data_IF_744931094256
#
_entry.id   IF_744931094256
#
_cell.length_a   1.000
_cell.length_b   1.000
_cell.length_c   1.000
_cell.angle_alpha   90.00
_cell.angle_beta   90.00
_cell.angle_gamma   90.00
#
_symmetry.space_group_name_H-M   'P 1'
#
loop_
_entity.id
_entity.type
_entity.pdbx_description
1 polymer ?
#
# COMPACT_ATOMS: atom_id res chain seq x y z
N UNK A 1 -13.45 6.96 -30.41
CA UNK A 1 -14.26 7.73 -30.41
C UNK A 1 -15.96 6.88 -30.36
N UNK A 2 -16.00 6.11 -31.77
CA UNK A 2 -17.43 5.59 -31.95
C UNK A 2 -17.52 4.23 -31.25
N UNK A 3 -16.68 3.23 -30.91
CA UNK A 3 -16.74 2.32 -29.77
C UNK A 3 -17.14 3.11 -28.52
N UNK A 4 -16.59 4.11 -28.25
CA UNK A 4 -16.63 4.73 -26.88
C UNK A 4 -18.24 5.45 -26.49
N UNK A 5 -18.89 5.58 -27.60
CA UNK A 5 -20.47 6.05 -27.87
C UNK A 5 -21.38 5.10 -27.65
N UNK A 6 -20.67 3.40 -28.49
CA UNK A 6 -21.44 2.31 -28.49
C UNK A 6 -22.10 1.94 -26.80
N UNK A 7 -20.56 1.69 -26.48
CA UNK A 7 -20.57 1.44 -25.48
C UNK A 7 -21.12 2.27 -24.09
N UNK A 8 -21.37 3.79 -24.30
CA UNK A 8 -22.48 4.28 -23.26
C UNK A 8 -23.52 4.72 -23.66
N UNK A 9 -23.88 4.05 -24.69
CA UNK A 9 -25.59 3.87 -24.99
C UNK A 9 -25.98 2.24 -24.77
N UNK A 10 -24.93 1.35 -24.66
CA UNK A 10 -25.44 -0.09 -23.89
C UNK A 10 -25.34 0.26 -22.52
N UNK A 11 -24.67 0.88 -22.10
CA UNK A 11 -24.52 0.97 -20.44
C UNK A 11 -25.90 1.26 -19.78
N UNK A 12 -26.39 2.94 -20.64
CA UNK A 12 -27.46 3.45 -20.61
C UNK A 12 -29.10 2.43 -20.54
N UNK A 13 -29.15 1.63 -21.23
CA UNK A 13 -30.04 0.62 -21.69
C UNK A 13 -30.18 -0.23 -20.57
N UNK A 14 -28.71 -0.71 -19.86
CA UNK A 14 -29.10 -2.31 -19.26
C UNK A 14 -28.63 -1.44 -18.03
N UNK A 15 -28.58 -0.32 -17.30
CA UNK A 15 -27.95 -0.28 -16.26
C UNK A 15 -29.20 1.12 -15.52
N UNK A 16 -29.98 0.91 -14.80
CA UNK A 16 -30.98 2.03 -13.84
C UNK A 16 -30.21 3.42 -14.21
N UNK A 17 -30.98 4.41 -14.67
CA UNK A 17 -30.78 6.01 -14.54
C UNK A 17 -30.38 6.10 -13.21
N UNK A 18 -30.34 6.17 -12.36
CA UNK A 18 -30.04 5.91 -10.87
C UNK A 18 -29.59 5.09 -10.04
N UNK A 19 -27.98 5.71 -9.44
CA UNK A 19 -28.42 4.50 -8.44
C UNK A 19 -29.05 3.94 -7.10
N UNK A 20 -28.88 3.01 -5.94
CA UNK A 20 -29.33 3.06 -4.96
C UNK A 20 -30.00 4.32 -4.02
N UNK A 21 -28.72 4.94 -4.20
CA UNK A 21 -29.25 6.24 -3.10
C UNK A 21 -29.95 7.34 -3.74
N UNK A 22 -30.66 7.18 -5.24
CA UNK A 22 -31.37 8.54 -6.27
C UNK A 22 -30.64 9.37 -6.79
N UNK A 23 -28.72 8.88 -7.00
CA UNK A 23 -28.03 9.52 -7.65
C UNK A 23 -27.95 9.28 -9.08
N UNK A 24 -27.71 10.29 -10.43
CA UNK A 24 -27.77 9.86 -11.35
C UNK A 24 -26.24 8.81 -11.80
N UNK A 25 -26.48 7.83 -12.45
CA UNK A 25 -25.59 6.85 -13.14
C UNK A 25 -24.76 7.27 -14.07
N UNK A 26 -23.47 8.00 -13.80
CA UNK A 26 -22.54 8.04 -15.00
C UNK A 26 -21.91 7.34 -15.07
N UNK A 27 -21.82 6.50 -16.24
CA UNK A 27 -21.21 5.05 -17.20
C UNK A 27 -19.66 5.31 -16.99
N UNK A 28 -19.15 4.43 -16.51
CA UNK A 28 -17.39 4.59 -16.31
C UNK A 28 -16.93 3.53 -17.11
N UNK A 29 -15.89 4.45 -18.22
CA UNK A 29 -15.13 3.40 -19.07
C UNK A 29 -13.74 2.52 -18.27
N UNK A 30 -13.82 1.49 -17.89
CA UNK A 30 -12.73 0.59 -17.19
C UNK A 30 -11.52 1.00 -17.28
N UNK A 31 -10.74 1.53 -16.09
CA UNK A 31 -9.53 2.06 -16.37
C UNK A 31 -8.39 1.04 -16.88
N UNK A 32 -7.70 1.17 -18.12
CA UNK A 32 -6.70 0.68 -18.67
C UNK A 32 -5.37 0.00 -17.73
N UNK A 33 -5.62 -1.33 -18.14
CA UNK A 33 -4.67 -1.86 -16.64
C UNK A 33 -2.85 -1.50 -16.79
N UNK A 34 -2.77 -1.27 -16.14
CA UNK A 34 -1.07 -1.08 -15.81
C UNK A 34 -0.05 -1.72 -15.05
N UNK A 35 0.04 -2.97 -16.22
CA UNK A 35 0.84 -4.12 -16.01
C UNK A 35 2.10 -4.15 -14.96
N UNK A 36 2.54 -3.11 -14.23
CA UNK A 36 3.43 -2.64 -13.37
C UNK A 36 2.67 -2.20 -11.92
N UNK A 37 1.24 -2.02 -11.56
CA UNK A 37 0.69 -1.74 -10.89
C UNK A 37 -0.71 -2.66 -10.98
N UNK A 38 -0.63 -3.89 -10.01
CA UNK A 38 -1.78 -4.09 -9.37
C UNK A 38 -2.96 -3.61 -9.14
N UNK A 39 -2.92 -2.60 -8.47
CA UNK A 39 -4.08 -1.32 -7.98
C UNK A 39 -5.04 -0.93 -9.33
N UNK A 40 -4.09 -0.79 -10.56
CA UNK A 40 -5.14 -0.71 -11.70
C UNK A 40 -5.68 -1.46 -12.61
N UNK A 41 -5.20 -3.36 -12.21
CA UNK A 41 -5.46 -4.43 -12.67
C UNK A 41 -6.92 -4.42 -11.62
N UNK A 42 -7.07 -4.49 -10.20
CA UNK A 42 -8.15 -4.51 -9.53
C UNK A 42 -9.48 -3.67 -9.82
N UNK A 43 -8.96 -2.09 -10.09
CA UNK A 43 -9.78 -1.47 -10.78
C UNK A 43 -10.48 -1.70 -11.79
N UNK A 44 -9.20 -1.93 -13.32
CA UNK A 44 -10.20 -2.78 -14.14
C UNK A 44 -11.26 -3.63 -14.09
N UNK A 45 -11.33 -4.83 -13.28
CA UNK A 45 -11.60 -5.65 -12.31
C UNK A 45 -12.48 -5.53 -11.93
N UNK A 46 -12.77 -4.93 -11.22
CA UNK A 46 -13.86 -4.49 -10.37
C UNK A 46 -14.78 -3.41 -11.35
N UNK A 47 -14.46 -2.93 -11.93
CA UNK A 47 -15.48 -2.01 -13.39
C UNK A 47 -15.84 -3.27 -14.32
N UNK A 48 -15.03 -4.05 -14.77
CA UNK A 48 -15.68 -5.20 -15.91
C UNK A 48 -16.99 -5.86 -14.77
N UNK A 49 -16.76 -6.14 -13.32
CA UNK A 49 -17.94 -6.62 -12.56
C UNK A 49 -18.70 -5.88 -12.48
N UNK A 50 -18.90 -4.68 -12.27
CA UNK A 50 -19.85 -3.83 -11.64
C UNK A 50 -20.52 -3.74 -13.26
N UNK A 51 -20.20 -4.43 -14.58
CA UNK A 51 -20.82 -4.11 -16.05
C UNK A 51 -20.92 -5.31 -16.37
N UNK A 52 -20.62 -6.77 -15.90
CA UNK A 52 -20.95 -7.67 -16.43
C UNK A 52 -21.80 -7.86 -17.51
N UNK A 53 -23.08 -7.60 -17.25
CA UNK A 53 -24.30 -7.78 -18.00
C UNK A 53 -24.29 -7.17 -19.16
N UNK A 54 -23.73 -5.46 -19.20
CA UNK A 54 -23.58 -4.58 -20.53
C UNK A 54 -22.36 -5.24 -21.18
N UNK A 55 -21.25 -5.74 -20.66
CA UNK A 55 -19.90 -6.33 -21.62
C UNK A 55 -20.51 -7.28 -22.42
N UNK A 56 -21.79 -8.65 -21.46
CA UNK A 56 -22.18 -9.51 -22.33
C UNK A 56 -23.04 -9.03 -23.75
N UNK A 57 -23.87 -8.26 -23.24
CA UNK A 57 -24.99 -7.90 -24.13
C UNK A 57 -23.73 -6.82 -25.14
N UNK A 58 -23.55 -6.16 -24.76
CA UNK A 58 -22.32 -5.44 -25.99
C UNK A 58 -21.17 -6.63 -26.96
N UNK A 59 -21.06 -7.35 -26.35
CA UNK A 59 -20.36 -8.78 -27.07
C UNK A 59 -21.15 -9.14 -27.85
N UNK A 60 -22.25 -9.71 -27.42
CA UNK A 60 -23.49 -10.29 -28.47
C UNK A 60 -23.72 -9.38 -29.37
N UNK A 61 -23.64 -8.25 -29.30
CA UNK A 61 -24.59 -7.32 -30.44
C UNK A 61 -23.26 -6.90 -31.01
N UNK A 62 -22.12 -7.52 -31.00
CA UNK A 62 -21.12 -6.87 -31.49
C UNK A 62 -20.52 -8.17 -31.87
N UNK A 63 -21.00 -9.34 -31.88
CA UNK A 63 -20.36 -10.67 -31.93
C UNK A 63 -19.40 -10.78 -33.01
N UNK A 64 -19.87 -10.24 -34.31
CA UNK A 64 -18.99 -10.34 -35.64
C UNK A 64 -17.16 -9.80 -35.33
N UNK A 65 -16.96 -8.98 -34.42
CA UNK A 65 -15.92 -8.42 -34.36
C UNK A 65 -15.21 -8.62 -33.29
N UNK A 66 -16.09 -8.99 -32.27
CA UNK A 66 -15.13 -8.92 -31.01
C UNK A 66 -15.52 -10.40 -30.06
N UNK A 67 -16.48 -11.20 -31.02
CA UNK A 67 -16.67 -12.30 -29.79
C UNK A 67 -15.36 -13.77 -29.95
N UNK A 68 -14.48 -13.19 -30.61
CA UNK A 68 -13.56 -13.87 -29.70
C UNK A 68 -12.95 -13.57 -27.98
N UNK A 69 -13.71 -12.44 -28.37
CA UNK A 69 -12.96 -11.78 -26.50
C UNK A 69 -14.39 -12.19 -25.68
N UNK A 70 -15.26 -13.44 -25.81
CA UNK A 70 -16.58 -13.13 -25.42
C UNK A 70 -15.88 -14.37 -23.94
N UNK A 71 -16.31 -13.66 -22.78
CA UNK A 71 -16.05 -14.38 -21.32
C UNK A 71 -16.82 -15.43 -21.25
N UNK A 72 -16.66 -16.87 -20.50
CA UNK A 72 -17.67 -17.91 -20.16
C UNK A 72 -17.93 -17.36 -18.65
N UNK A 73 -18.89 -18.25 -18.25
CA UNK A 73 -19.50 -17.98 -16.93
C UNK A 73 -18.57 -18.14 -16.15
N UNK A 74 -17.27 -19.20 -16.69
CA UNK A 74 -15.97 -19.64 -15.84
C UNK A 74 -14.93 -18.62 -15.60
N UNK A 75 -14.50 -17.92 -16.49
CA UNK A 75 -14.06 -16.69 -16.77
C UNK A 75 -14.10 -15.61 -15.46
N UNK A 76 -15.88 -15.16 -15.96
CA UNK A 76 -16.35 -14.22 -15.01
C UNK A 76 -16.25 -14.81 -12.89
N UNK A 77 -16.34 -16.16 -13.15
CA UNK A 77 -15.93 -16.74 -11.78
C UNK A 77 -14.49 -16.12 -11.10
N UNK A 78 -13.41 -16.87 -12.13
CA UNK A 78 -12.03 -16.37 -12.29
C UNK A 78 -11.86 -14.81 -11.39
N UNK A 79 -12.32 -14.11 -12.57
CA UNK A 79 -12.19 -12.73 -12.47
C UNK A 79 -12.79 -11.81 -10.95
N UNK A 80 -13.72 -12.44 -10.69
CA UNK A 80 -14.49 -12.01 -9.30
C UNK A 80 -13.51 -12.87 -8.19
N UNK A 81 -12.96 -13.91 -8.01
CA UNK A 81 -11.86 -14.48 -6.96
C UNK A 81 -10.84 -13.74 -7.31
N UNK A 82 -9.86 -13.07 -9.11
CA UNK A 82 -9.02 -12.58 -8.62
C UNK A 82 -9.22 -11.11 -7.76
N UNK A 83 -10.40 -10.56 -8.49
CA UNK A 83 -10.47 -8.98 -8.08
C UNK A 83 -10.67 -9.14 -6.44
N UNK A 84 -11.21 -9.54 -5.87
CA UNK A 84 -11.19 -10.45 -4.11
C UNK A 84 -10.22 -10.45 -3.61
N UNK A 85 -8.90 -11.48 -4.71
CA UNK A 85 -7.70 -10.97 -3.94
C UNK A 85 -6.72 -10.43 -4.01
N UNK A 86 -7.56 -8.71 -5.30
CA UNK A 86 -6.02 -8.18 -5.43
C UNK A 86 -6.64 -7.00 -4.67
N UNK A 87 -7.65 -6.99 -3.94
CA UNK A 87 -8.28 -5.89 -3.12
C UNK A 87 -7.72 -6.07 -1.85
N UNK A 88 -6.81 -6.88 -0.77
CA UNK A 88 -6.11 -6.43 0.04
C UNK A 88 -4.81 -6.00 -0.32
N UNK A 89 -4.04 -6.70 -1.38
CA UNK A 89 -2.93 -5.49 -1.91
C UNK A 89 -2.91 -4.55 -2.31
N UNK A 90 -4.00 -3.71 -3.08
CA UNK A 90 -4.26 -2.46 -3.13
C UNK A 90 -4.76 -1.41 -1.82
N UNK A 91 -5.43 -2.42 -0.67
CA UNK A 91 -5.58 -1.44 0.58
C UNK A 91 -3.97 -1.40 1.37
N UNK A 92 -3.38 -2.72 1.79
CA UNK A 92 -2.24 -2.78 1.40
C UNK A 92 -1.07 -1.40 1.48
N UNK A 93 -1.18 -1.09 -0.37
CA UNK A 93 -0.50 -0.28 -0.90
C UNK A 93 -1.18 1.09 -0.72
N UNK A 94 -2.54 1.23 -0.30
CA UNK A 94 -3.50 2.56 0.13
C UNK A 94 -2.58 2.92 1.24
N UNK A 95 -2.45 2.11 2.31
CA UNK A 95 -2.04 2.34 3.47
C UNK A 95 -0.85 2.84 3.47
N UNK A 96 0.26 1.53 3.08
CA UNK A 96 1.54 2.29 3.03
C UNK A 96 2.18 3.23 2.21
N UNK A 97 1.15 3.66 1.34
CA UNK A 97 1.17 5.35 0.77
C UNK A 97 1.10 7.11 1.25
N UNK A 98 1.08 6.20 2.45
CA UNK A 98 0.82 7.26 3.46
C UNK A 98 1.37 7.96 4.02
N UNK A 99 1.40 9.32 3.47
CA UNK A 99 2.92 10.52 3.98
C UNK A 99 2.59 11.19 5.51
N UNK A 100 1.25 11.00 6.22
CA UNK A 100 0.90 11.39 7.36
C UNK A 100 1.04 10.92 8.67
N UNK A 101 1.57 9.82 8.46
CA UNK A 101 2.09 8.64 9.77
C UNK A 101 2.88 7.81 9.16
N UNK A 102 4.21 7.64 9.88
CA UNK A 102 5.02 6.48 10.18
C UNK A 102 4.21 5.21 9.75
N UNK A 103 5.15 4.74 8.49
CA UNK A 103 4.42 3.18 7.70
C UNK A 103 5.53 2.42 7.62
N UNK A 104 6.79 2.97 7.61
CA UNK A 104 8.03 2.00 8.03
C UNK A 104 7.90 0.62 8.74
N UNK A 105 7.34 1.17 10.43
CA UNK A 105 7.21 0.27 11.37
C UNK A 105 6.20 -0.53 11.45
N UNK A 106 5.62 -0.18 10.50
CA UNK A 106 4.14 -1.42 10.18
C UNK A 106 4.51 -2.29 8.97
N UNK A 107 5.45 -1.87 8.34
CA UNK A 107 5.93 -2.74 6.65
C UNK A 107 5.73 -4.38 6.87
N UNK A 108 6.57 -4.70 7.87
CA UNK A 108 6.89 -6.02 8.05
C UNK A 108 5.40 -6.70 8.57
N UNK A 109 4.72 -6.27 9.24
CA UNK A 109 3.34 -6.10 9.89
C UNK A 109 2.35 -6.82 8.65
N UNK A 110 2.30 -5.46 7.80
CA UNK A 110 1.74 -5.54 6.51
C UNK A 110 2.08 -6.82 5.69
N UNK A 111 3.14 -6.54 5.28
CA UNK A 111 3.77 -7.85 4.21
C UNK A 111 3.66 -9.42 4.84
N UNK A 112 3.53 -9.83 6.01
CA UNK A 112 3.37 -10.69 6.74
C UNK A 112 2.01 -10.82 6.71
N UNK A 113 0.67 -9.95 7.34
CA UNK A 113 -0.65 -10.08 6.73
C UNK A 113 -0.91 -10.33 5.10
N UNK A 114 -0.26 -10.32 4.03
CA UNK A 114 -0.43 -10.13 2.99
C UNK A 114 -0.04 -12.07 2.69
N UNK A 115 0.78 -12.37 3.25
CA UNK A 115 1.14 -13.73 3.33
C UNK A 115 0.27 -14.41 3.48
N UNK A 116 0.03 -14.60 4.97
CA UNK A 116 -0.97 -15.42 5.88
C UNK A 116 -2.47 -15.34 5.01
N UNK A 117 -2.98 -14.25 4.22
CA UNK A 117 -4.40 -13.71 3.94
C UNK A 117 -3.94 -15.11 2.11
N UNK A 118 -2.47 -14.67 1.61
CA UNK A 118 -2.56 -15.59 0.43
C UNK A 118 -2.35 -16.56 0.92
N UNK A 119 -2.31 -17.39 2.03
CA UNK A 119 -1.87 -18.89 2.36
C UNK A 119 -3.35 -19.34 2.56
N UNK A 120 -4.04 -18.54 3.27
CA UNK A 120 -5.53 -18.67 3.69
C UNK A 120 -6.18 -19.26 2.09
N UNK A 121 -6.47 -18.03 0.92
CA UNK A 121 -6.93 -18.15 0.05
C UNK A 121 -6.62 -19.45 -0.63
N UNK A 122 -5.12 -19.53 -0.85
CA UNK A 122 -4.74 -21.02 -1.17
C UNK A 122 -5.44 -22.04 -0.82
N UNK A 123 -5.80 -22.39 0.67
CA UNK A 123 -6.24 -23.33 1.15
C UNK A 123 -7.68 -23.41 0.81
N UNK A 124 -8.60 -22.37 0.40
CA UNK A 124 -9.84 -21.87 0.53
C UNK A 124 -9.96 -21.96 -0.93
N UNK A 125 -9.28 -22.54 -2.14
CA UNK A 125 -9.45 -22.76 -3.73
C UNK A 125 -10.26 -23.53 -4.01
N UNK A 126 -11.81 -22.95 -5.07
CA UNK A 126 -12.54 -24.13 -5.35
C UNK A 126 -11.42 -25.18 -6.24
N UNK A 127 -12.36 -26.43 -6.44
CA UNK A 127 -11.15 -27.10 -7.03
C UNK A 127 -11.70 -27.57 -9.03
N UNK A 128 -12.48 -26.54 -8.84
CA UNK A 128 -12.81 -26.25 -10.39
C UNK A 128 -12.11 -25.10 -10.92
N UNK A 129 -11.08 -24.00 -10.26
CA UNK A 129 -10.70 -23.15 -10.75
C UNK A 129 -9.46 -23.44 -11.98
N UNK A 130 -9.28 -22.14 -12.53
CA UNK A 130 -8.42 -22.41 -13.93
C UNK A 130 -7.20 -22.66 -13.44
N UNK A 131 -6.33 -23.68 -13.85
CA UNK A 131 -4.95 -23.92 -14.01
C UNK A 131 -3.86 -22.52 -13.41
N UNK A 132 -4.48 -21.80 -14.53
CA UNK A 132 -3.92 -20.10 -14.96
C UNK A 132 -3.76 -19.58 -13.31
N UNK A 133 -5.04 -19.23 -12.48
CA UNK A 133 -5.64 -18.59 -11.72
C UNK A 133 -4.65 -19.25 -10.27
N UNK A 134 -4.90 -20.61 -10.36
CA UNK A 134 -3.86 -21.32 -9.24
C UNK A 134 -2.25 -21.12 -9.23
N UNK A 135 -2.18 -21.35 -10.77
CA UNK A 135 -0.59 -20.57 -10.72
C UNK A 135 -0.05 -19.39 -10.53
N UNK A 136 -1.12 -18.30 -10.70
CA UNK A 136 -1.03 -17.21 -10.45
C UNK A 136 -1.02 -16.45 -8.72
N UNK A 137 -1.90 -17.59 -8.22
CA UNK A 137 -1.63 -17.00 -6.51
C UNK A 137 -0.40 -17.54 -5.82
N UNK A 138 0.00 -18.90 -6.57
CA UNK A 138 1.30 -19.15 -5.98
C UNK A 138 2.28 -18.57 -6.20
N UNK A 139 2.33 -18.02 -7.48
CA UNK A 139 3.60 -17.01 -7.53
C UNK A 139 3.66 -15.62 -7.01
N UNK A 140 2.22 -15.45 -6.78
CA UNK A 140 1.91 -13.78 -6.13
C UNK A 140 2.81 -14.76 -4.55
N UNK A 141 2.04 -15.76 -3.97
CA UNK A 141 2.47 -16.19 -2.23
C UNK A 141 4.37 -16.33 -2.31
N UNK A 142 4.69 -16.62 -3.42
CA UNK A 142 6.24 -17.18 -3.53
C UNK A 142 6.70 -16.05 -3.53
N UNK A 143 6.54 -14.82 -4.51
CA UNK A 143 7.15 -13.78 -4.51
C UNK A 143 7.43 -12.88 -3.17
N UNK A 144 6.08 -13.08 -2.51
CA UNK A 144 5.99 -12.01 -1.64
C UNK A 144 6.94 -12.79 -0.55
N UNK A 145 7.41 -14.19 -0.55
CA UNK A 145 8.18 -14.99 0.73
C UNK A 145 9.54 -14.40 0.00
N UNK A 146 9.89 -13.96 -1.11
CA UNK A 146 11.16 -13.63 -1.84
C UNK A 146 11.43 -12.15 -1.04
N UNK A 147 10.61 -11.23 -0.87
CA UNK A 147 10.38 -10.22 -0.87
C UNK A 147 10.57 -9.93 1.08
N UNK A 148 9.63 -10.87 1.93
CA UNK A 148 9.97 -10.41 3.30
C UNK A 148 11.38 -11.20 3.62
N UNK A 149 12.32 -11.80 2.95
CA UNK A 149 13.52 -11.94 3.93
C UNK A 149 14.46 -10.68 3.07
N UNK A 150 14.07 -9.94 1.92
CA UNK A 150 14.72 -8.21 2.32
C UNK A 150 14.44 -7.59 3.09
N UNK A 151 13.74 -8.17 3.67
CA UNK A 151 13.21 -6.37 5.22
C UNK A 151 14.37 -6.85 6.09
N UNK A 152 15.09 -8.30 6.47
CA UNK A 152 16.10 -8.70 6.85
C UNK A 152 17.76 -8.24 6.66
N UNK A 153 17.66 -7.84 4.95
CA UNK A 153 18.69 -6.91 4.96
C UNK A 153 18.66 -5.54 5.65
N UNK A 154 17.80 -4.73 5.89
CA UNK A 154 17.96 -3.59 6.57
C UNK A 154 17.06 -3.32 7.98
N UNK A 155 18.24 -2.87 8.56
CA UNK A 155 17.61 -3.01 10.74
C UNK A 155 16.68 -2.16 10.86
N UNK A 156 16.47 -1.02 9.93
CA UNK A 156 15.62 0.04 9.83
C UNK A 156 14.08 -0.16 10.45
N UNK A 157 13.56 -1.37 9.25
CA UNK A 157 12.42 -2.20 9.68
C UNK A 157 12.08 -2.37 10.83
N UNK A 158 12.77 -3.39 11.37
CA UNK A 158 13.00 -3.47 13.01
C UNK A 158 13.08 -2.94 13.64
N UNK A 159 14.10 -1.55 13.50
CA UNK A 159 14.45 -0.67 14.36
C UNK A 159 12.74 0.61 14.23
N UNK A 160 12.36 0.50 13.44
CA UNK A 160 11.22 1.08 13.45
C UNK A 160 9.87 0.56 13.97
N UNK A 161 10.07 -0.92 13.91
CA UNK A 161 9.34 -1.04 14.82
C UNK A 161 9.49 -1.33 16.25
N UNK A 162 10.30 -1.38 16.55
CA UNK A 162 10.80 -1.68 17.93
C UNK A 162 10.64 0.28 18.73
N UNK A 163 10.70 1.03 17.94
CA UNK A 163 10.40 3.05 18.18
C UNK A 163 9.28 3.07 17.91
N UNK A 164 8.15 2.19 17.89
CA UNK A 164 6.90 2.72 17.09
C UNK A 164 6.25 2.82 18.78
N UNK A 165 5.58 3.16 19.41
CA UNK A 165 4.81 3.23 20.59
C UNK A 165 3.79 2.54 20.44
N UNK A 166 3.07 2.11 19.36
CA UNK A 166 2.12 1.41 19.35
C UNK A 166 2.52 -0.07 19.21
N UNK A 167 3.42 -0.56 19.04
CA UNK A 167 4.17 -1.92 18.83
C UNK A 167 4.81 -2.13 20.11
N UNK A 168 4.69 -3.12 20.87
CA UNK A 168 5.72 -3.34 22.36
C UNK A 168 6.78 -4.04 21.94
N UNK A 169 7.82 -4.76 22.56
CA UNK A 169 8.92 -5.56 22.28
C UNK A 169 8.30 -6.65 22.56
N UNK A 170 7.51 -7.10 23.59
CA UNK A 170 6.79 -8.42 24.07
C UNK A 170 6.04 -8.49 23.08
N UNK A 171 5.09 -8.18 22.38
CA UNK A 171 4.14 -8.02 20.81
C UNK A 171 5.06 -9.31 20.04
N UNK A 172 6.30 -8.14 19.58
CA UNK A 172 6.74 -8.90 18.55
C UNK A 172 7.30 -10.09 19.28
N UNK A 173 8.11 -10.42 20.33
CA UNK A 173 8.19 -11.56 20.78
C UNK A 173 7.55 -12.28 20.88
N UNK A 174 6.11 -12.14 21.36
CA UNK A 174 5.36 -13.34 21.18
C UNK A 174 4.45 -13.90 19.54
N UNK A 175 4.60 -12.49 18.88
CA UNK A 175 4.52 -12.63 17.31
C UNK A 175 5.45 -13.81 16.37
N UNK A 176 6.45 -14.15 17.55
CA UNK A 176 7.51 -15.19 16.85
C UNK A 176 7.58 -15.91 17.98
N UNK A 177 7.20 -16.43 18.92
CA UNK A 177 6.86 -17.28 19.96
C UNK A 177 7.51 -18.37 19.60
N UNK A 178 6.61 -19.09 17.97
CA UNK A 178 7.06 -20.02 16.69
C UNK A 178 7.93 -20.30 16.38
N UNK A 179 8.95 -19.16 16.15
CA UNK A 179 10.17 -19.30 14.84
C UNK A 179 11.50 -18.86 16.40
N UNK A 180 12.52 -19.50 16.43
CA UNK A 180 13.91 -19.16 17.09
C UNK A 180 14.46 -18.17 16.28
N UNK A 181 14.65 -18.51 14.99
CA UNK A 181 15.43 -17.40 13.97
C UNK A 181 14.80 -16.59 14.30
N UNK A 182 13.59 -16.13 14.20
CA UNK A 182 13.14 -14.91 13.89
C UNK A 182 13.28 -14.00 15.46
N UNK A 183 13.40 -14.97 16.57
CA UNK A 183 12.99 -14.35 17.78
C UNK A 183 15.10 -13.66 18.05
N UNK A 184 15.73 -14.90 17.70
CA UNK A 184 17.11 -14.49 17.57
C UNK A 184 17.79 -13.36 16.78
N UNK A 185 16.83 -12.93 15.44
CA UNK A 185 17.36 -12.13 14.66
C UNK A 185 16.49 -10.38 15.37
N UNK A 186 15.38 -10.85 16.18
CA UNK A 186 14.93 -10.03 16.89
C UNK A 186 15.67 -9.15 18.36
N UNK A 187 16.35 -9.74 18.76
CA UNK A 187 17.08 -9.85 19.92
C UNK A 187 18.58 -9.23 19.10
N UNK A 188 19.02 -9.75 18.35
CA UNK A 188 20.19 -9.21 17.78
C UNK A 188 19.74 -7.60 16.85
N UNK A 189 18.21 -7.45 16.62
CA UNK A 189 18.37 -5.95 16.42
C UNK A 189 17.98 -5.08 16.86
N UNK A 190 17.85 -5.88 18.45
CA UNK A 190 17.33 -4.63 19.67
C UNK A 190 18.91 -4.31 19.76
N UNK A 191 19.73 -5.22 20.19
CA UNK A 191 21.20 -5.12 20.19
C UNK A 191 21.70 -4.12 19.38
N UNK A 192 21.80 -4.16 18.26
CA UNK A 192 22.17 -3.32 17.18
C UNK A 192 21.68 -2.01 17.11
N UNK A 193 20.43 -1.95 17.48
CA UNK A 193 19.61 -0.50 18.15
C UNK A 193 20.27 0.63 18.92
N UNK A 194 20.70 -0.48 20.22
CA UNK A 194 21.13 -0.29 21.76
C UNK A 194 22.73 0.39 20.83
N UNK A 195 23.04 -0.09 20.27
CA UNK A 195 24.78 0.34 19.98
C UNK A 195 24.42 1.36 19.01
N UNK A 196 23.77 1.64 17.93
CA UNK A 196 23.94 2.92 17.03
C UNK A 196 23.43 3.94 17.79
N UNK A 197 22.10 3.56 19.05
CA UNK A 197 21.97 4.50 19.44
C UNK A 197 23.37 5.31 20.84
N UNK A 198 23.82 4.39 21.27
CA UNK A 198 25.11 4.53 21.85
C UNK A 198 26.14 5.15 21.80
N UNK A 199 26.52 5.01 20.20
CA UNK A 199 27.71 5.26 19.07
C UNK A 199 27.16 7.09 18.66
N UNK A 200 26.23 7.13 18.36
CA UNK A 200 25.25 8.39 17.47
C UNK A 200 24.96 9.30 18.32
N UNK A 201 24.52 8.75 19.35
CA UNK A 201 22.95 9.81 20.45
C UNK A 201 23.63 9.90 21.69
N UNK A 202 23.62 8.83 22.13
CA UNK A 202 24.50 9.19 23.98
C UNK A 202 24.25 10.32 24.59
N UNK A 203 25.62 10.46 23.86
CA UNK A 203 26.43 12.02 24.32
C UNK A 203 26.43 12.11 25.98
N UNK A 204 26.60 11.78 26.67
CA UNK A 204 27.04 12.05 28.00
C UNK A 204 25.49 11.63 28.79
N UNK A 205 24.80 11.08 28.38
CA UNK A 205 23.39 10.50 29.28
C UNK A 205 23.83 9.34 29.65
N UNK A 206 22.67 9.26 31.00
CA UNK A 206 22.79 7.83 31.36
C UNK A 206 22.37 7.10 30.93
N UNK A 207 22.87 5.79 31.14
CA UNK A 207 22.52 4.48 30.56
C UNK A 207 21.17 4.35 30.38
N UNK A 208 20.76 3.26 29.62
CA UNK A 208 19.62 2.53 29.45
C UNK A 208 18.25 4.06 28.77
N UNK A 209 18.38 5.02 28.13
CA UNK A 209 17.17 4.98 27.77
C UNK A 209 16.35 4.54 26.60
N UNK A 210 17.11 3.86 26.36
CA UNK A 210 16.03 2.34 25.26
C UNK A 210 15.39 1.61 26.02
N UNK A 211 16.33 0.89 27.02
CA UNK A 211 15.44 0.24 27.99
C UNK A 211 14.15 0.57 28.96
N UNK A 212 14.23 2.31 29.50
CA UNK A 212 13.23 2.32 30.09
C UNK A 212 11.90 2.76 29.01
N UNK A 213 12.32 2.87 27.61
CA UNK A 213 11.34 3.27 26.47
C UNK A 213 10.35 1.89 26.38
N UNK A 214 11.05 0.43 26.36
CA UNK A 214 10.82 -0.37 25.86
C UNK A 214 9.81 -1.24 27.07
N UNK A 215 9.73 -0.93 28.63
CA UNK A 215 9.22 -0.78 29.64
C UNK A 215 7.75 -0.49 29.57
N UNK A 216 7.54 0.43 28.57
CA UNK A 216 6.52 1.59 29.00
C UNK A 216 5.04 0.84 28.17
N UNK A 217 3.85 1.07 28.59
CA UNK A 217 2.62 0.35 28.22
C UNK A 217 2.59 0.75 26.33
N UNK A 218 1.81 -0.12 25.50
CA UNK A 218 1.73 0.32 24.37
C UNK A 218 0.62 1.63 24.12
N UNK A 219 0.86 2.66 23.12
CA UNK A 219 -0.81 3.19 22.92
C UNK A 219 -0.95 3.04 21.39
N UNK A 220 -2.08 3.33 21.82
CA UNK A 220 -3.42 2.58 20.81
C UNK A 220 -3.31 3.64 19.06
N UNK A 221 -3.53 2.56 18.14
CA UNK A 221 -3.53 2.44 17.13
C UNK A 221 -3.86 3.81 16.18
N UNK A 222 -5.37 4.06 16.36
CA UNK A 222 -6.24 4.91 15.51
C UNK A 222 -6.00 6.27 16.93
N UNK A 223 -5.61 6.24 18.01
CA UNK A 223 -5.42 7.31 18.25
C UNK A 223 -3.82 8.01 18.51
N UNK A 224 -2.49 7.39 18.07
CA UNK A 224 -1.64 7.84 18.22
C UNK A 224 -1.19 7.85 17.12
N UNK A 225 -0.32 8.89 16.63
CA UNK A 225 1.01 9.09 16.05
C UNK A 225 2.25 9.33 16.39
N UNK A 226 2.48 8.09 16.27
CA UNK A 226 4.20 8.12 16.93
C UNK A 226 5.21 9.12 16.76
N UNK A 227 5.39 9.68 15.87
CA UNK A 227 6.06 11.31 15.23
C UNK A 227 5.48 12.44 16.56
N UNK A 228 4.35 12.62 16.64
CA UNK A 228 3.52 13.50 17.75
C UNK A 228 4.02 12.99 19.43
N UNK A 229 3.66 11.40 19.53
CA UNK A 229 3.86 10.75 20.55
C UNK A 229 5.59 11.22 21.34
N UNK A 230 6.32 10.88 20.38
CA UNK A 230 7.71 11.08 20.70
C UNK A 230 7.98 12.57 20.63
N UNK A 231 7.85 13.63 20.04
CA UNK A 231 7.36 14.63 19.99
C UNK A 231 7.14 15.33 21.26
N UNK A 232 6.13 14.94 22.10
CA UNK A 232 5.40 15.08 23.69
C UNK A 232 6.87 14.59 24.31
N UNK A 233 7.51 12.88 24.42
CA UNK A 233 8.37 12.40 25.06
C UNK A 233 9.75 13.27 24.97
N UNK A 234 9.91 14.10 24.20
CA UNK A 234 11.66 14.42 24.11
C UNK A 234 12.16 15.15 24.97
N UNK A 235 11.55 15.70 26.09
CA UNK A 235 12.21 15.98 27.40
C UNK A 235 12.22 14.68 28.25
N UNK A 236 11.75 14.00 28.27
CA UNK A 236 11.83 12.55 28.82
C UNK A 236 13.04 11.99 28.40
N UNK A 237 13.56 11.59 26.87
CA UNK A 237 13.72 10.94 25.90
C UNK A 237 14.79 11.93 24.63
N UNK A 238 15.50 12.48 25.26
CA UNK A 238 16.04 13.61 24.37
C UNK A 238 16.80 13.36 23.00
N UNK A 239 17.74 12.01 23.40
CA UNK A 239 18.62 11.20 22.47
C UNK A 239 17.62 10.61 21.80
N UNK A 240 16.84 9.85 21.77
CA UNK A 240 16.22 8.57 21.77
C UNK A 240 15.03 9.28 20.81
N UNK A 241 14.61 10.78 21.20
CA UNK A 241 13.44 11.31 20.51
C UNK A 241 14.13 11.52 18.74
N UNK A 242 15.51 12.11 18.90
CA UNK A 242 16.18 12.04 17.87
C UNK A 242 16.29 11.14 16.99
N UNK A 243 16.65 10.20 17.24
CA UNK A 243 16.70 8.68 16.66
C UNK A 243 15.40 8.00 16.42
N UNK A 244 14.15 7.85 17.07
CA UNK A 244 13.32 7.59 16.62
C UNK A 244 12.52 8.86 15.30
N UNK A 245 12.78 9.75 15.67
CA UNK A 245 12.75 10.81 14.54
C UNK A 245 13.13 10.61 13.48
N UNK A 246 14.32 10.05 13.06
CA UNK A 246 14.97 9.74 12.36
C UNK A 246 14.63 8.72 11.54
N UNK A 247 14.15 7.60 12.02
CA UNK A 247 14.01 6.14 11.79
C UNK A 247 12.60 6.30 11.37
N UNK A 248 12.09 6.72 11.87
CA UNK A 248 10.16 6.69 11.50
C UNK A 248 9.79 7.45 10.41
N UNK A 249 10.56 8.70 10.23
CA UNK A 249 10.51 9.32 9.05
C UNK A 249 10.69 8.62 7.91
N UNK A 250 11.23 7.49 7.71
CA UNK A 250 11.63 7.00 6.71
C UNK A 250 10.53 6.57 5.56
N UNK A 251 10.25 6.87 4.92
CA UNK A 251 8.83 6.06 3.63
C UNK A 251 8.65 4.72 4.07
N UNK A 252 7.25 4.53 4.62
CA UNK A 252 6.86 2.78 3.87
C UNK A 252 7.01 2.62 2.59
N UNK A 253 7.01 3.15 1.52
CA UNK A 253 6.99 3.19 -0.18
C UNK A 253 7.44 4.51 -0.90
N UNK A 254 7.91 4.13 -2.17
CA UNK A 254 8.22 5.20 -3.33
C UNK A 254 7.33 5.80 -3.93
N UNK A 255 5.43 5.29 -3.37
CA UNK A 255 4.12 5.12 -4.03
C UNK A 255 4.23 7.38 -3.78
N UNK A 256 4.27 7.81 -2.61
CA UNK A 256 4.24 9.09 -2.29
C UNK A 256 4.91 9.99 -3.46
N UNK A 257 6.36 9.47 -2.90
CA UNK A 257 7.32 10.03 -4.42
C UNK A 257 6.56 9.49 -6.31
N UNK A 258 6.77 8.74 -6.40
CA UNK A 258 6.28 8.58 -7.71
C UNK A 258 4.62 9.18 -7.97
N UNK A 259 4.12 9.45 -6.89
CA UNK A 259 2.68 10.34 -7.40
C UNK A 259 2.88 11.73 -7.55
N UNK A 260 4.17 12.03 -6.99
CA UNK A 260 4.89 13.56 -6.93
C UNK A 260 5.50 13.60 -8.08
N UNK A 261 6.17 12.93 -9.12
CA UNK A 261 6.74 12.57 -10.26
C UNK A 261 5.43 12.68 -11.15
N UNK A 262 4.73 11.88 -11.03
CA UNK A 262 3.69 11.35 -11.89
C UNK A 262 3.03 13.18 -12.28
N UNK A 263 2.62 13.46 -11.56
CA UNK A 263 1.94 15.16 -11.66
C UNK A 263 2.74 16.16 -12.04
N UNK A 264 4.19 15.23 -12.42
CA UNK A 264 5.24 16.20 -12.80
C UNK A 264 4.84 16.16 -14.39
N UNK A 265 4.51 15.18 -15.07
CA UNK A 265 4.09 15.34 -16.23
C UNK A 265 2.57 16.76 -16.68
N UNK A 266 1.84 16.97 -15.50
CA UNK A 266 1.12 17.93 -15.69
C UNK A 266 1.86 19.63 -15.66
N UNK A 267 3.20 19.62 -14.96
CA UNK A 267 4.34 20.48 -15.21
C UNK A 267 5.07 20.77 -16.39
N UNK A 268 5.82 19.26 -16.65
CA UNK A 268 6.65 19.81 -18.28
C UNK A 268 5.41 19.10 -18.85
N UNK A 269 4.78 19.88 -20.39
CA UNK A 269 4.24 19.69 -21.59
C UNK A 269 4.85 18.60 -22.01
N UNK A 270 4.00 17.74 -22.50
CA UNK A 270 4.48 16.09 -23.19
C UNK A 270 5.37 16.86 -24.48
N UNK A 271 4.82 17.86 -25.18
CA UNK A 271 5.43 18.18 -26.22
C UNK A 271 5.94 19.89 -25.97
N UNK A 272 7.10 20.45 -25.80
CA UNK A 272 7.32 21.49 -25.92
C UNK A 272 7.92 21.96 -24.40
N UNK A 273 8.33 21.47 -23.40
CA UNK A 273 8.88 21.92 -22.77
C UNK A 273 10.27 22.66 -22.32
N UNK A 274 10.62 24.02 -22.20
CA UNK A 274 11.78 24.74 -22.24
C UNK A 274 12.45 25.39 -21.38
N UNK A 275 11.71 24.48 -20.12
CA UNK A 275 12.31 24.49 -18.70
C UNK A 275 13.54 23.74 -17.91
N UNK A 276 14.29 24.47 -17.62
CA UNK A 276 15.86 24.02 -17.25
C UNK A 276 15.43 23.18 -15.95
N UNK A 277 16.03 22.12 -15.61
CA UNK A 277 15.83 21.48 -14.38
C UNK A 277 15.79 21.97 -13.05
N UNK A 278 16.56 22.78 -13.22
CA UNK A 278 16.60 23.51 -11.56
C UNK A 278 15.09 24.27 -11.64
N UNK A 279 14.29 24.62 -12.76
CA UNK A 279 13.17 25.53 -12.57
C UNK A 279 11.73 24.11 -12.42
N UNK A 280 12.16 23.18 -12.87
CA UNK A 280 11.23 21.74 -13.04
C UNK A 280 11.18 21.93 -11.33
N UNK A 281 12.43 21.70 -11.00
CA UNK A 281 12.75 21.66 -9.40
C UNK A 281 12.14 22.13 -8.60
N UNK A 282 11.96 23.32 -8.44
CA UNK A 282 11.21 24.41 -8.15
C UNK A 282 9.77 24.56 -7.75
N UNK A 283 9.30 24.10 -9.21
CA UNK A 283 8.09 24.00 -9.19
C UNK A 283 7.41 23.35 -9.01
N UNK A 284 8.20 21.74 -8.93
CA UNK A 284 7.49 20.54 -8.08
C UNK A 284 7.18 20.65 -6.65
N UNK A 285 8.16 21.23 -5.96
CA UNK A 285 8.65 21.64 -4.93
C UNK A 285 7.52 22.51 -3.99
N UNK A 286 7.32 23.58 -5.02
CA UNK A 286 6.29 24.92 -4.75
C UNK A 286 5.00 24.02 -4.88
N UNK A 287 4.54 23.56 -6.39
CA UNK A 287 3.27 23.06 -6.19
C UNK A 287 2.99 21.89 -4.62
N UNK A 288 3.99 20.65 -4.40
CA UNK A 288 3.87 20.19 -3.45
C UNK A 288 3.61 20.96 -2.05
N UNK A 289 4.41 22.16 -1.53
CA UNK A 289 3.90 22.71 -0.56
C UNK A 289 2.82 23.30 -0.53
N UNK A 290 2.52 23.98 -1.35
CA UNK A 290 1.09 24.71 -1.56
C UNK A 290 -0.13 23.61 -1.14
N UNK A 291 0.20 22.15 -1.93
CA UNK A 291 -1.10 21.28 -2.14
C UNK A 291 -0.86 20.71 -0.30
N UNK A 292 -0.06 20.61 0.28
CA UNK A 292 0.02 20.14 1.91
C UNK A 292 -0.36 21.51 2.58
N UNK A 293 -0.08 22.37 2.38
CA UNK A 293 -0.54 23.79 3.09
C UNK A 293 -2.65 23.83 2.90
N UNK A 294 -2.58 23.77 1.92
CA UNK A 294 -4.03 23.82 1.30
C UNK A 294 -4.73 22.33 2.07
N UNK A 295 -4.77 20.84 1.98
CA UNK A 295 -4.79 20.17 2.78
C UNK A 295 -5.40 20.47 4.04
N UNK A 296 -4.09 20.59 5.09
CA UNK A 296 -4.23 21.57 6.23
C UNK A 296 -5.28 21.97 6.66
N UNK A 297 -5.35 23.23 5.97
CA UNK A 297 -6.28 24.47 6.12
C UNK A 297 -8.11 23.34 5.89
N UNK A 298 -8.00 22.61 4.90
CA UNK A 298 -9.23 22.10 4.63
C UNK A 298 -9.89 20.57 5.56
N UNK A 299 -8.59 20.44 7.28
CA UNK A 299 -9.02 19.03 7.85
C UNK A 299 -9.06 20.33 9.47
#
# INVERSE_FOLDING_TARGET
PQRRQLWLATVSRVHPATDSMGRPHIPIIPDLDVRTRWGSTHDMLQCAIMYESSIRHFVEANYRIIGTFDLSSDDWKDIKLIAGWLQMFRLATAQMSATSIPMISTAHAVFRGLQDQLKHILVLLPTNVSPSVHSGILSAHRKLSDYFTKFDESPYYTWAAILDPRITYTELEADYAGDTELLEGLEHSKTALHDHFMRFYARSQPSAPLEEYLRLPPQEFISCNPMRWWYAQRERFPNLYKLARNVLAIPGSAVAVERLFSGGRDTIALRRASLHPDTIRILMILKQHIRVRESQKAK
#
